data_IF_774384280328
#
_entry.id   IF_774384280328
#
_cell.length_a   1.000
_cell.length_b   1.000
_cell.length_c   1.000
_cell.angle_alpha   90.00
_cell.angle_beta   90.00
_cell.angle_gamma   90.00
#
_symmetry.space_group_name_H-M   'P 1'
#
loop_
_entity.id
_entity.type
_entity.pdbx_description
1 polymer ?
#
# COMPACT_ATOMS: atom_id res chain seq x y z
N UNK A 1 42.19 9.90 -9.13
CA UNK A 1 41.23 9.79 -9.79
C UNK A 1 39.58 10.42 -9.65
N UNK A 2 39.28 11.66 -9.80
CA UNK A 2 40.16 12.55 -11.17
C UNK A 2 39.84 13.79 -10.44
N UNK A 3 41.02 14.75 -11.06
CA UNK A 3 41.13 16.02 -11.04
C UNK A 3 40.43 16.61 -11.74
N UNK A 4 39.80 17.74 -11.26
CA UNK A 4 38.76 19.01 -12.38
C UNK A 4 38.84 20.31 -12.09
N UNK A 5 38.62 21.35 -13.16
CA UNK A 5 39.78 22.58 -13.24
C UNK A 5 38.96 23.60 -12.64
N UNK A 6 39.33 24.40 -12.02
CA UNK A 6 39.13 25.70 -11.08
C UNK A 6 39.63 26.70 -11.89
N UNK A 7 38.97 27.10 -13.16
CA UNK A 7 39.07 27.81 -14.22
C UNK A 7 38.83 29.50 -13.43
N UNK A 8 40.08 30.19 -12.87
CA UNK A 8 40.41 31.22 -12.15
C UNK A 8 39.72 32.20 -12.65
N UNK A 9 39.21 32.96 -12.41
CA UNK A 9 38.21 34.82 -12.56
C UNK A 9 39.24 35.62 -12.55
N UNK A 10 39.81 35.93 -13.50
CA UNK A 10 40.63 37.47 -13.18
C UNK A 10 39.72 38.30 -12.42
N UNK A 11 41.04 39.04 -11.32
CA UNK A 11 40.60 40.11 -10.98
C UNK A 11 40.77 41.42 -11.38
N UNK A 12 39.04 42.13 -11.59
CA UNK A 12 38.66 42.74 -11.47
C UNK A 12 40.06 44.80 -11.47
N UNK A 13 41.07 44.75 -12.46
CA UNK A 13 41.73 45.82 -12.59
C UNK A 13 40.61 47.16 -12.45
N UNK A 14 40.94 48.14 -11.28
CA UNK A 14 39.92 49.09 -10.76
C UNK A 14 41.18 49.86 -12.03
N UNK A 15 40.92 50.37 -13.28
CA UNK A 15 42.19 51.48 -13.73
C UNK A 15 41.31 52.98 -13.20
N UNK A 16 42.10 53.20 -12.55
CA UNK A 16 41.91 54.58 -12.09
C UNK A 16 42.60 55.67 -12.82
N UNK A 17 41.41 55.79 -13.67
CA UNK A 17 41.87 56.89 -14.52
C UNK A 17 40.78 58.39 -14.42
N UNK A 18 41.62 58.77 -13.33
CA UNK A 18 41.67 60.45 -13.16
C UNK A 18 42.30 61.08 -14.43
N UNK A 19 41.34 61.53 -15.13
CA UNK A 19 41.92 62.82 -16.24
C UNK A 19 41.36 63.60 -15.26
N UNK A 20 41.82 64.84 -15.49
CA UNK A 20 41.80 66.34 -15.08
C UNK A 20 41.11 66.82 -15.39
N UNK A 21 40.23 67.04 -14.16
CA UNK A 21 39.36 68.25 -13.91
C UNK A 21 40.01 69.72 -15.11
N UNK A 22 39.81 69.62 -16.08
CA UNK A 22 39.95 70.92 -16.28
C UNK A 22 39.33 72.19 -16.10
N UNK A 23 39.86 73.04 -15.15
CA UNK A 23 38.78 74.33 -14.44
C UNK A 23 39.00 74.95 -16.02
N UNK A 24 37.53 74.93 -16.67
CA UNK A 24 37.42 75.71 -17.11
C UNK A 24 36.65 77.20 -16.56
N UNK A 25 37.61 77.76 -15.77
CA UNK A 25 37.25 79.35 -15.98
C UNK A 25 36.93 79.75 -16.73
N UNK A 26 35.60 79.39 -16.59
CA UNK A 26 34.50 80.47 -17.62
C UNK A 26 34.29 81.24 -16.37
N UNK A 27 35.25 82.81 -16.02
CA UNK A 27 34.62 83.86 -15.62
C UNK A 27 33.98 83.93 -16.80
N UNK A 28 32.23 83.50 -16.48
CA UNK A 28 31.08 83.99 -17.68
C UNK A 28 30.87 85.77 -16.98
N UNK A 29 31.19 86.78 -18.29
CA UNK A 29 31.08 88.01 -17.82
C UNK A 29 29.57 87.93 -17.81
N UNK A 30 28.80 88.77 -16.76
CA UNK A 30 27.63 88.79 -16.36
C UNK A 30 26.87 89.23 -17.85
N UNK A 31 27.42 90.41 -18.57
CA UNK A 31 27.20 91.15 -19.11
C UNK A 31 26.90 90.02 -20.77
N UNK A 32 27.77 89.05 -20.85
CA UNK A 32 28.01 88.19 -22.01
C UNK A 32 27.23 87.33 -21.77
N UNK A 33 26.88 85.95 -20.86
CA UNK A 33 25.57 85.35 -20.48
C UNK A 33 24.37 86.20 -20.85
N UNK A 34 23.79 87.50 -20.33
CA UNK A 34 22.81 88.34 -20.88
C UNK A 34 22.34 88.87 -22.47
N UNK A 35 23.63 88.90 -23.00
CA UNK A 35 23.58 89.23 -24.58
C UNK A 35 23.56 87.28 -25.45
N UNK A 36 23.84 86.72 -24.55
CA UNK A 36 23.92 84.99 -24.42
C UNK A 36 22.50 84.39 -24.88
N UNK A 37 21.69 84.86 -23.44
CA UNK A 37 20.07 84.84 -23.18
C UNK A 37 19.62 85.29 -24.26
N UNK A 38 19.77 86.70 -24.58
CA UNK A 38 19.03 87.53 -25.84
C UNK A 38 19.15 87.02 -27.01
N UNK A 39 20.24 86.38 -27.31
CA UNK A 39 20.23 85.94 -28.41
C UNK A 39 19.45 84.40 -28.72
N UNK A 40 19.63 83.59 -27.81
CA UNK A 40 18.75 82.47 -27.38
C UNK A 40 17.55 82.48 -28.00
N UNK A 41 16.91 83.62 -26.90
CA UNK A 41 15.77 84.49 -27.56
C UNK A 41 15.27 84.36 -28.82
N UNK A 42 15.92 85.47 -29.62
CA UNK A 42 15.81 85.77 -30.97
C UNK A 42 16.00 84.45 -31.80
N UNK A 43 16.40 83.32 -31.66
CA UNK A 43 16.31 82.14 -31.99
C UNK A 43 15.26 81.72 -32.47
N UNK A 44 14.72 81.41 -30.96
CA UNK A 44 13.01 80.74 -31.59
C UNK A 44 11.91 81.69 -31.85
N UNK A 45 12.03 83.09 -31.89
CA UNK A 45 11.30 83.89 -33.00
C UNK A 45 11.12 84.20 -34.35
N UNK A 46 12.76 83.87 -34.80
CA UNK A 46 13.50 84.12 -36.08
C UNK A 46 12.33 82.71 -36.99
N UNK A 47 12.68 83.19 -37.91
CA UNK A 47 12.23 81.78 -39.31
C UNK A 47 13.45 81.63 -40.00
N UNK A 48 14.02 79.95 -39.14
CA UNK A 48 15.29 79.52 -40.04
C UNK A 48 15.32 79.75 -42.04
N UNK A 49 14.03 79.57 -42.38
CA UNK A 49 13.77 79.91 -43.90
C UNK A 49 14.62 81.53 -44.04
N UNK A 50 13.94 82.14 -43.37
CA UNK A 50 14.10 84.06 -43.85
C UNK A 50 15.20 84.09 -43.30
N UNK A 51 16.14 83.46 -42.10
CA UNK A 51 17.54 83.96 -41.69
C UNK A 51 18.17 83.11 -43.14
N UNK A 52 18.04 82.29 -43.76
CA UNK A 52 18.96 81.97 -44.55
C UNK A 52 18.57 82.48 -45.82
N UNK A 53 17.32 83.02 -46.27
CA UNK A 53 17.37 83.83 -47.22
C UNK A 53 18.19 85.38 -47.29
N UNK A 54 17.82 86.39 -45.83
CA UNK A 54 19.19 87.18 -45.19
C UNK A 54 20.52 87.06 -45.24
N UNK A 55 20.74 85.24 -45.08
CA UNK A 55 22.28 85.03 -45.29
C UNK A 55 23.15 85.36 -46.65
N UNK A 56 21.78 84.58 -47.94
CA UNK A 56 21.79 84.06 -48.75
C UNK A 56 22.20 86.07 -49.43
N UNK A 57 20.96 86.90 -49.39
CA UNK A 57 21.06 88.27 -49.89
C UNK A 57 22.39 89.03 -49.35
N UNK A 58 22.40 88.67 -48.58
CA UNK A 58 24.02 89.41 -47.98
C UNK A 58 25.10 88.83 -48.00
N UNK A 59 25.30 87.67 -48.61
CA UNK A 59 26.64 87.33 -49.60
C UNK A 59 26.68 87.53 -50.77
N UNK A 60 24.87 88.28 -51.63
CA UNK A 60 25.20 88.71 -53.26
C UNK A 60 25.58 89.54 -52.91
N UNK A 61 25.01 90.58 -52.13
CA UNK A 61 25.45 91.79 -51.56
C UNK A 61 26.98 92.40 -51.21
N UNK A 62 27.09 91.74 -50.74
CA UNK A 62 28.65 91.15 -50.11
C UNK A 62 29.94 91.14 -51.85
N UNK A 63 29.37 89.94 -52.68
CA UNK A 63 29.62 90.02 -53.80
C UNK A 63 29.59 91.22 -54.85
N UNK A 64 28.83 92.06 -54.68
CA UNK A 64 28.36 93.27 -55.40
C UNK A 64 29.59 94.09 -55.22
N UNK A 65 29.60 94.30 -53.57
CA UNK A 65 30.05 95.40 -53.53
C UNK A 65 31.84 95.23 -53.57
N UNK A 66 32.01 93.73 -53.40
CA UNK A 66 33.46 93.61 -54.10
C UNK A 66 33.92 93.39 -55.87
N UNK A 67 32.60 93.23 -56.09
CA UNK A 67 32.72 93.86 -58.44
C UNK A 67 32.88 94.84 -57.99
N UNK A 68 32.33 96.05 -57.37
CA UNK A 68 32.42 97.34 -57.17
C UNK A 68 34.00 97.92 -56.72
N UNK A 69 34.44 97.49 -56.13
CA UNK A 69 35.57 97.69 -55.46
C UNK A 69 36.96 97.51 -56.16
N UNK A 70 36.88 96.35 -57.06
CA UNK A 70 37.67 95.58 -58.18
C UNK A 70 37.24 96.83 -59.36
N UNK A 71 36.38 97.26 -59.98
CA UNK A 71 36.29 98.31 -60.90
C UNK A 71 36.50 99.86 -60.95
N UNK A 72 36.30 99.92 -59.42
CA UNK A 72 37.12 101.25 -59.06
C UNK A 72 38.62 101.16 -59.14
N UNK A 73 39.05 100.02 -58.82
CA UNK A 73 40.56 99.85 -58.44
C UNK A 73 41.04 100.17 -59.99
N UNK A 74 40.48 99.73 -60.85
CA UNK A 74 40.67 99.27 -62.20
C UNK A 74 40.98 100.42 -63.25
N UNK A 75 39.71 101.53 -62.83
CA UNK A 75 39.49 102.70 -63.31
C UNK A 75 40.34 104.07 -62.78
N UNK A 76 40.94 103.84 -61.66
CA UNK A 76 41.45 104.98 -61.25
C UNK A 76 42.21 106.18 -60.92
N UNK A 77 40.31 106.55 -60.48
CA UNK A 77 39.78 108.41 -59.89
C UNK A 77 40.42 108.76 -58.57
N UNK A 78 40.73 110.38 -58.94
CA UNK A 78 40.68 111.12 -57.66
C UNK A 78 39.92 110.81 -56.78
N UNK A 79 38.20 110.48 -56.55
CA UNK A 79 37.82 110.53 -55.59
C UNK A 79 37.26 108.64 -55.54
N UNK A 80 38.27 107.67 -56.38
CA UNK A 80 38.15 106.19 -55.68
C UNK A 80 37.99 105.70 -54.39
N UNK A 81 39.39 106.78 -53.65
CA UNK A 81 39.63 106.16 -52.44
C UNK A 81 38.67 106.45 -51.31
N UNK A 82 38.21 107.65 -51.51
CA UNK A 82 36.66 107.90 -50.68
C UNK A 82 35.74 107.03 -50.49
N UNK A 83 35.54 106.26 -52.36
CA UNK A 83 34.55 105.83 -52.58
C UNK A 83 34.57 104.10 -52.25
N UNK A 84 35.88 104.08 -52.26
CA UNK A 84 36.27 102.54 -51.79
C UNK A 84 36.07 102.71 -50.31
N UNK A 85 36.57 103.79 -49.45
CA UNK A 85 36.30 103.09 -47.78
C UNK A 85 35.17 102.74 -47.94
N UNK A 86 34.04 103.93 -48.33
CA UNK A 86 32.82 103.39 -47.90
C UNK A 86 31.97 102.33 -48.50
N UNK A 87 32.37 101.51 -49.32
CA UNK A 87 32.12 100.35 -50.13
C UNK A 87 32.51 99.30 -48.89
N UNK A 88 34.27 99.45 -48.35
CA UNK A 88 34.78 98.81 -47.22
C UNK A 88 33.94 98.61 -45.72
N UNK A 89 32.84 100.08 -45.67
CA UNK A 89 32.57 100.24 -44.57
C UNK A 89 31.24 99.61 -44.33
N UNK A 90 30.37 99.29 -45.59
CA UNK A 90 29.14 98.35 -46.06
C UNK A 90 29.57 97.09 -45.81
N UNK A 91 30.96 96.75 -46.86
CA UNK A 91 31.27 95.04 -46.59
C UNK A 91 31.95 94.78 -45.13
N UNK A 92 32.34 95.68 -44.06
CA UNK A 92 32.44 95.02 -42.64
C UNK A 92 30.81 94.83 -42.18
N UNK A 93 29.99 95.79 -42.38
CA UNK A 93 28.47 95.77 -41.94
C UNK A 93 28.25 94.23 -42.31
N UNK A 94 28.11 94.12 -43.72
CA UNK A 94 27.70 92.49 -43.56
C UNK A 94 28.58 91.64 -43.66
N UNK A 95 29.63 91.46 -43.53
CA UNK A 95 30.00 90.43 -42.36
C UNK A 95 30.16 90.51 -41.08
N UNK A 96 29.65 91.83 -40.33
CA UNK A 96 29.15 91.72 -39.17
C UNK A 96 27.56 90.56 -39.46
N UNK A 97 26.86 91.19 -39.68
CA UNK A 97 25.41 90.33 -39.91
C UNK A 97 25.78 88.70 -40.47
N UNK A 98 26.82 88.08 -41.35
CA UNK A 98 26.55 86.92 -41.87
C UNK A 98 27.56 86.25 -40.12
N UNK A 99 27.75 87.00 -39.21
CA UNK A 99 28.81 86.58 -38.18
C UNK A 99 27.89 86.30 -37.07
N UNK A 100 26.22 87.47 -37.07
CA UNK A 100 25.49 86.95 -36.32
C UNK A 100 24.40 85.73 -36.78
N UNK A 101 24.51 85.59 -37.87
CA UNK A 101 23.36 84.63 -38.33
C UNK A 101 24.09 83.45 -38.43
N UNK A 102 25.70 83.59 -38.26
CA UNK A 102 26.33 82.24 -37.96
C UNK A 102 26.09 81.70 -36.53
N UNK A 103 25.92 82.84 -35.87
CA UNK A 103 26.46 82.36 -34.23
C UNK A 103 25.05 82.15 -34.27
N UNK A 104 23.81 82.64 -34.68
CA UNK A 104 22.21 82.19 -34.41
C UNK A 104 22.45 80.81 -34.86
N UNK A 105 22.75 80.69 -36.21
CA UNK A 105 22.57 78.78 -36.68
C UNK A 105 23.07 77.94 -35.80
N UNK A 106 24.53 78.24 -35.14
CA UNK A 106 24.90 77.24 -34.13
C UNK A 106 24.78 77.43 -32.91
N UNK A 107 24.02 78.59 -32.20
CA UNK A 107 23.16 78.29 -31.04
C UNK A 107 21.75 77.37 -31.77
N UNK A 108 20.76 77.86 -32.44
CA UNK A 108 19.35 76.83 -32.86
C UNK A 108 20.17 75.23 -32.89
N UNK A 109 21.06 75.08 -33.61
CA UNK A 109 22.01 73.40 -33.77
C UNK A 109 21.96 73.06 -32.54
N UNK A 110 22.95 74.02 -31.34
CA UNK A 110 22.90 72.90 -30.47
C UNK A 110 21.71 72.87 -29.24
N UNK A 111 20.86 73.89 -29.60
CA UNK A 111 19.81 73.84 -28.57
C UNK A 111 18.78 72.28 -29.11
N UNK A 112 18.72 72.43 -31.07
CA UNK A 112 18.20 71.01 -31.24
C UNK A 112 18.76 69.75 -30.55
N UNK A 113 20.32 69.79 -30.58
CA UNK A 113 21.10 68.66 -29.91
C UNK A 113 20.44 68.30 -28.62
N UNK A 114 20.68 69.06 -28.02
CA UNK A 114 20.64 68.97 -26.06
C UNK A 114 19.01 68.52 -26.00
N UNK A 115 18.02 69.23 -26.92
CA UNK A 115 16.85 68.75 -26.87
C UNK A 115 16.05 67.33 -27.12
N UNK A 116 17.15 67.09 -28.10
CA UNK A 116 16.65 65.78 -28.74
C UNK A 116 17.34 64.04 -27.71
N UNK A 117 18.69 65.32 -27.23
CA UNK A 117 19.79 64.14 -25.90
C UNK A 117 18.95 64.05 -25.08
N UNK A 118 18.44 64.91 -24.72
CA UNK A 118 17.17 64.67 -23.50
C UNK A 118 16.40 64.10 -23.70
N UNK A 119 15.31 63.73 -24.78
CA UNK A 119 14.29 62.96 -25.04
C UNK A 119 15.25 61.50 -25.25
N UNK A 120 16.22 61.53 -25.91
CA UNK A 120 16.64 60.27 -25.62
C UNK A 120 17.01 59.59 -24.73
N UNK A 121 17.46 60.40 -23.59
CA UNK A 121 18.24 59.92 -22.30
C UNK A 121 16.18 59.29 -21.73
N UNK A 122 15.25 60.44 -21.55
CA UNK A 122 14.41 59.45 -21.18
C UNK A 122 13.90 58.51 -21.64
N UNK A 123 13.67 58.11 -23.10
CA UNK A 123 13.64 56.73 -23.86
C UNK A 123 14.76 55.79 -23.01
N UNK A 124 15.32 55.76 -23.19
CA UNK A 124 16.32 54.99 -22.76
C UNK A 124 16.33 54.59 -21.54
N UNK A 125 15.80 55.41 -20.06
CA UNK A 125 15.48 54.82 -18.91
C UNK A 125 14.26 54.56 -19.01
N UNK A 126 12.81 54.77 -19.89
CA UNK A 126 12.14 53.83 -19.95
C UNK A 126 11.87 52.68 -20.62
N UNK A 127 13.08 52.52 -21.52
CA UNK A 127 13.45 51.12 -22.32
C UNK A 127 14.22 49.96 -20.92
N UNK A 128 14.98 50.64 -19.99
CA UNK A 128 15.71 50.03 -19.05
C UNK A 128 14.51 49.58 -18.36
N UNK A 129 13.74 50.13 -17.65
CA UNK A 129 12.47 50.06 -16.85
C UNK A 129 11.44 49.02 -17.97
N UNK A 130 11.40 49.18 -18.73
CA UNK A 130 10.94 47.69 -19.33
C UNK A 130 11.39 46.73 -19.96
N UNK A 131 12.61 46.30 -19.80
CA UNK A 131 13.78 45.07 -19.95
C UNK A 131 13.61 44.58 -18.46
N UNK A 132 13.69 45.73 -17.44
CA UNK A 132 13.61 44.70 -15.77
C UNK A 132 12.25 43.83 -15.77
N UNK A 133 11.18 45.19 -16.30
CA UNK A 133 9.88 43.85 -16.33
C UNK A 133 10.36 42.58 -16.99
N UNK A 134 10.53 43.05 -18.47
CA UNK A 134 10.71 41.73 -19.32
C UNK A 134 11.30 40.62 -18.47
N UNK A 135 12.44 40.89 -17.95
CA UNK A 135 13.48 40.01 -16.91
C UNK A 135 11.89 39.72 -15.96
N UNK A 136 11.03 40.42 -15.71
CA UNK A 136 10.44 39.18 -14.25
C UNK A 136 9.50 38.76 -14.94
N UNK A 137 9.05 39.27 -15.96
CA UNK A 137 7.77 38.05 -16.31
C UNK A 137 8.72 36.93 -16.80
N UNK A 138 9.61 36.87 -17.67
CA UNK A 138 10.50 35.59 -18.14
C UNK A 138 10.59 34.66 -17.06
N UNK A 139 11.28 35.63 -16.02
CA UNK A 139 11.77 34.55 -14.69
C UNK A 139 10.45 33.94 -13.92
N UNK A 140 9.22 34.59 -13.55
CA UNK A 140 7.87 33.88 -13.39
C UNK A 140 7.53 33.21 -14.24
N UNK A 141 7.24 33.11 -15.55
CA UNK A 141 7.30 31.90 -16.44
C UNK A 141 8.07 30.79 -16.61
N UNK A 142 9.28 31.17 -16.25
CA UNK A 142 9.82 29.85 -15.96
C UNK A 142 9.89 28.69 -14.69
N UNK A 143 9.35 29.85 -13.56
CA UNK A 143 9.45 28.93 -12.39
C UNK A 143 7.77 28.75 -12.43
N UNK A 144 7.17 29.18 -13.22
CA UNK A 144 5.93 28.58 -13.24
C UNK A 144 5.66 27.21 -14.49
N UNK A 145 6.86 27.17 -14.94
CA UNK A 145 7.10 26.23 -16.16
C UNK A 145 7.85 25.60 -15.68
N UNK A 146 8.68 25.60 -14.44
CA UNK A 146 9.55 24.29 -13.65
C UNK A 146 8.36 24.13 -12.57
N UNK A 147 7.30 24.45 -12.24
CA UNK A 147 6.50 24.25 -11.13
C UNK A 147 5.17 23.46 -12.10
N UNK A 148 5.13 23.52 -13.19
CA UNK A 148 4.06 22.50 -14.20
C UNK A 148 4.88 21.11 -14.54
N UNK A 149 6.08 21.24 -14.46
CA UNK A 149 7.06 20.27 -14.67
C UNK A 149 6.98 19.32 -13.78
N UNK A 150 7.04 19.41 -12.48
CA UNK A 150 6.39 18.66 -11.20
C UNK A 150 5.80 17.74 -11.53
N UNK A 151 6.10 16.47 -11.79
CA UNK A 151 5.34 15.01 -11.67
C UNK A 151 5.36 14.87 -10.40
N UNK A 152 4.51 14.31 -9.43
CA UNK A 152 4.13 13.87 -8.63
C UNK A 152 4.28 12.50 -8.24
N UNK A 153 4.79 11.41 -7.91
CA UNK A 153 5.00 10.16 -7.55
C UNK A 153 3.52 9.81 -7.94
N UNK A 154 2.35 10.11 -7.47
CA UNK A 154 1.15 9.60 -7.60
C UNK A 154 0.61 9.56 -9.11
N UNK A 155 0.83 10.57 -9.92
CA UNK A 155 0.55 9.93 -11.59
C UNK A 155 1.10 8.56 -11.87
N UNK A 156 1.77 7.82 -11.40
CA UNK A 156 2.19 6.43 -12.03
C UNK A 156 1.67 5.25 -11.61
N UNK A 157 0.77 5.62 -10.24
CA UNK A 157 0.41 4.33 -9.49
C UNK A 157 -0.78 4.24 -10.15
N UNK A 158 -0.97 3.39 -10.74
CA UNK A 158 -1.69 2.14 -10.64
C UNK A 158 -2.75 2.07 -9.82
N UNK A 159 -4.12 3.04 -9.76
CA UNK A 159 -4.90 2.84 -8.71
C UNK A 159 -5.91 2.20 -8.73
N UNK A 160 -7.03 1.57 -8.06
CA UNK A 160 -7.95 0.74 -7.98
C UNK A 160 -9.64 1.47 -8.66
N UNK A 161 -10.31 0.89 -9.81
CA UNK A 161 -11.30 1.47 -10.24
C UNK A 161 -12.04 2.09 -9.30
N UNK A 162 -12.64 2.64 -10.21
CA UNK A 162 -13.40 4.09 -9.78
C UNK A 162 -14.83 2.90 -9.15
N UNK A 163 -15.30 2.15 -9.88
CA UNK A 163 -16.44 1.13 -9.54
C UNK A 163 -16.56 0.09 -8.36
N UNK A 164 -14.89 -0.46 -8.43
CA UNK A 164 -14.42 -1.37 -7.43
C UNK A 164 -14.54 -0.23 -5.99
N UNK A 165 -13.72 0.65 -6.19
CA UNK A 165 -13.74 1.41 -4.62
C UNK A 165 -14.87 1.69 -3.99
N UNK A 166 -15.93 2.24 -4.28
CA UNK A 166 -17.37 2.71 -4.26
C UNK A 166 -18.15 1.29 -3.30
N UNK A 167 -17.44 -0.14 -4.12
CA UNK A 167 -18.67 -1.35 -3.93
C UNK A 167 -17.45 -1.34 -2.14
N UNK A 168 -16.44 -1.29 -2.67
CA UNK A 168 -15.61 -2.25 -1.83
C UNK A 168 -14.91 -1.48 -0.36
N UNK A 169 -15.10 0.07 -0.43
CA UNK A 169 -14.87 0.76 0.55
C UNK A 169 -16.01 1.15 1.55
N UNK A 170 -15.55 1.56 3.11
CA UNK A 170 -16.65 1.96 4.33
C UNK A 170 -17.08 3.10 3.82
N UNK A 171 -18.20 3.41 3.77
CA UNK A 171 -18.80 4.90 4.36
C UNK A 171 -17.67 5.50 4.59
N UNK A 172 -17.20 5.74 5.90
CA UNK A 172 -15.90 6.14 6.63
C UNK A 172 -14.91 6.89 5.88
N UNK A 173 -14.50 5.88 5.03
CA UNK A 173 -13.52 6.38 3.77
C UNK A 173 -13.68 7.18 2.93
N UNK A 174 -15.06 6.61 2.04
CA UNK A 174 -15.54 6.69 0.88
C UNK A 174 -16.12 8.05 0.68
N UNK A 175 -16.54 8.55 1.59
CA UNK A 175 -17.07 9.80 2.21
C UNK A 175 -17.97 10.20 0.37
N UNK A 176 -19.02 10.22 0.09
CA UNK A 176 -19.56 9.52 -1.17
C UNK A 176 -19.97 11.34 -1.46
N UNK A 177 -20.54 11.92 -0.19
CA UNK A 177 -21.16 13.11 -0.71
C UNK A 177 -19.72 14.16 -1.12
N UNK A 178 -18.68 13.80 -0.68
CA UNK A 178 -17.50 14.91 -0.90
C UNK A 178 -16.67 14.48 -2.24
N UNK A 179 -16.88 13.18 -1.91
CA UNK A 179 -16.19 13.16 -2.91
C UNK A 179 -16.09 12.54 -5.05
N UNK A 180 -17.88 12.80 -4.78
CA UNK A 180 -18.49 12.85 -6.39
C UNK A 180 -18.29 14.30 -6.72
N UNK A 181 -17.75 15.15 -5.93
CA UNK A 181 -17.73 16.85 -6.40
C UNK A 181 -16.61 17.01 -6.63
N UNK A 182 -15.49 16.73 -6.23
CA UNK A 182 -14.09 17.00 -6.58
C UNK A 182 -13.01 15.52 -6.70
N UNK A 183 -12.90 15.88 -8.02
CA UNK A 183 -11.53 14.81 -7.92
C UNK A 183 -10.54 14.39 -7.77
N UNK A 184 -9.41 15.56 -6.80
CA UNK A 184 -8.69 15.97 -5.67
C UNK A 184 -8.84 14.94 -4.23
N UNK A 185 -10.21 14.78 -3.81
CA UNK A 185 -10.70 14.40 -2.88
C UNK A 185 -10.74 13.00 -3.18
N UNK A 186 -11.58 13.20 -4.91
CA UNK A 186 -11.68 11.35 -4.91
C UNK A 186 -10.39 10.79 -5.05
N UNK A 187 -9.43 10.92 -5.45
CA UNK A 187 -7.98 10.34 -5.77
C UNK A 187 -7.74 10.31 -4.29
N UNK A 188 -6.98 11.31 -3.74
CA UNK A 188 -6.82 10.99 -2.06
C UNK A 188 -7.96 9.73 -0.94
N UNK A 189 -8.81 9.71 -1.27
CA UNK A 189 -10.00 8.89 -0.51
C UNK A 189 -9.35 7.22 -1.03
N UNK A 190 -9.39 7.42 -2.95
CA UNK A 190 -8.92 6.02 -3.17
C UNK A 190 -7.30 5.58 -2.26
N UNK A 191 -6.43 6.86 -2.42
CA UNK A 191 -5.50 6.67 -2.04
C UNK A 191 -5.31 6.09 -0.18
N UNK A 192 -6.06 6.48 0.20
CA UNK A 192 -5.82 6.12 1.53
C UNK A 192 -6.70 4.59 2.03
N UNK A 193 -7.83 4.43 1.06
CA UNK A 193 -8.63 3.37 0.79
C UNK A 193 -7.30 1.73 0.42
N UNK A 194 -6.35 2.33 -0.36
CA UNK A 194 -5.11 1.10 -1.03
C UNK A 194 -4.21 1.41 0.49
N UNK A 195 -3.76 2.05 0.36
CA UNK A 195 -2.76 2.09 1.92
C UNK A 195 -3.54 1.34 2.91
N UNK A 196 -4.53 1.00 3.58
CA UNK A 196 -5.86 0.69 4.26
C UNK A 196 -5.49 -0.91 3.92
N UNK A 197 -5.84 -1.11 2.72
CA UNK A 197 -5.64 -2.75 2.37
C UNK A 197 -4.25 -3.34 2.16
N UNK A 198 -3.47 -2.21 1.79
CA UNK A 198 -2.28 -2.74 1.75
C UNK A 198 -2.00 -2.93 3.66
N UNK A 199 -1.85 -2.23 4.27
CA UNK A 199 -1.59 -2.80 5.97
C UNK A 199 -2.65 -4.00 6.34
N UNK A 200 -3.63 -4.23 6.05
CA UNK A 200 -4.93 -5.33 6.27
C UNK A 200 -4.28 -6.76 5.72
N UNK A 201 -3.83 -6.30 4.81
CA UNK A 201 -3.20 -7.64 4.13
C UNK A 201 -2.02 -8.42 4.31
N UNK A 202 -0.99 -6.88 4.90
CA UNK A 202 0.15 -7.14 5.32
C UNK A 202 -0.07 -8.08 6.38
N UNK A 203 -1.06 -6.91 7.51
CA UNK A 203 -1.22 -8.47 8.63
C UNK A 203 -1.81 -9.59 8.42
N UNK A 204 -2.76 -10.07 7.96
CA UNK A 204 -3.13 -11.01 7.51
C UNK A 204 -1.92 -12.01 6.89
N UNK A 205 -0.89 -11.59 6.11
CA UNK A 205 0.44 -12.53 5.53
C UNK A 205 1.17 -12.52 6.85
N UNK A 206 0.89 -11.74 7.98
CA UNK A 206 1.94 -11.73 8.51
C UNK A 206 1.69 -12.62 9.60
N UNK A 207 0.25 -12.53 10.06
CA UNK A 207 -0.59 -13.46 10.76
C UNK A 207 -0.59 -14.87 9.73
N UNK A 208 -0.86 -15.49 8.93
CA UNK A 208 -0.56 -16.40 8.54
C UNK A 208 0.76 -17.30 8.48
N UNK A 209 1.79 -16.54 8.29
CA UNK A 209 3.68 -16.90 8.27
C UNK A 209 3.29 -17.38 10.12
N UNK A 210 3.05 -16.20 11.10
CA UNK A 210 3.27 -16.86 12.48
C UNK A 210 2.47 -18.44 12.54
N UNK A 211 1.26 -18.51 11.87
CA UNK A 211 0.70 -19.86 11.82
C UNK A 211 1.55 -21.00 10.73
N UNK A 212 2.33 -20.22 9.70
CA UNK A 212 2.79 -21.64 8.95
C UNK A 212 3.97 -21.90 10.17
N UNK A 213 4.63 -21.13 10.83
CA UNK A 213 5.77 -21.45 11.68
C UNK A 213 5.30 -22.20 12.94
N UNK A 214 3.99 -21.81 13.44
CA UNK A 214 3.45 -23.10 14.19
C UNK A 214 3.24 -24.00 14.12
N UNK A 215 2.77 -24.06 12.81
CA UNK A 215 2.28 -25.72 12.46
C UNK A 215 3.84 -26.47 12.14
N UNK A 216 4.49 -25.86 11.58
CA UNK A 216 5.72 -26.36 11.12
C UNK A 216 6.53 -26.89 12.43
N UNK A 217 6.44 -25.92 13.81
CA UNK A 217 7.08 -26.39 14.82
C UNK A 217 6.29 -27.56 15.21
N UNK A 218 5.00 -27.39 15.42
CA UNK A 218 3.98 -29.07 15.85
C UNK A 218 4.36 -30.28 14.41
N UNK A 219 4.67 -29.79 13.49
CA UNK A 219 5.31 -30.85 13.09
C UNK A 219 6.61 -31.78 13.15
N UNK A 220 7.45 -31.04 13.82
CA UNK A 220 8.83 -31.29 13.68
C UNK A 220 8.61 -31.85 15.33
N UNK A 221 7.81 -31.68 16.35
CA UNK A 221 7.80 -31.95 17.34
C UNK A 221 6.79 -33.58 17.39
N UNK A 222 5.64 -32.97 16.39
CA UNK A 222 5.20 -34.73 15.93
C UNK A 222 6.04 -35.83 15.53
N UNK A 223 7.10 -35.35 14.56
CA UNK A 223 7.72 -36.23 13.84
C UNK A 223 9.44 -36.56 15.10
N UNK A 224 9.12 -35.84 16.24
CA UNK A 224 10.35 -36.13 16.82
C UNK A 224 9.69 -37.23 18.04
N UNK A 225 8.12 -37.03 18.49
CA UNK A 225 7.59 -37.61 19.25
C UNK A 225 7.77 -39.54 18.03
N UNK A 226 7.20 -39.40 17.24
CA UNK A 226 7.17 -40.34 16.33
C UNK A 226 8.27 -41.29 16.04
N UNK A 227 9.62 -40.62 15.98
CA UNK A 227 10.96 -41.52 15.79
C UNK A 227 11.44 -41.50 17.10
N UNK A 228 10.79 -41.04 18.42
CA UNK A 228 11.25 -41.79 19.54
C UNK A 228 10.18 -42.67 19.98
N UNK A 229 8.99 -43.09 19.42
CA UNK A 229 7.61 -43.78 19.86
C UNK A 229 8.19 -45.57 18.51
N UNK A 230 8.95 -45.48 17.70
CA UNK A 230 9.47 -46.38 16.33
C UNK A 230 10.06 -47.37 17.30
N UNK A 231 11.27 -46.47 17.78
CA UNK A 231 12.46 -47.63 18.38
C UNK A 231 11.41 -48.80 20.01
N UNK A 232 10.86 -47.82 20.64
CA UNK A 232 9.90 -48.41 21.70
C UNK A 232 9.17 -49.80 21.31
N UNK A 233 8.43 -49.41 20.08
CA UNK A 233 7.85 -50.40 19.52
C UNK A 233 8.14 -51.74 19.44
N UNK A 234 9.51 -51.51 18.53
CA UNK A 234 10.15 -52.50 17.69
C UNK A 234 10.83 -52.93 18.79
N UNK A 235 11.19 -52.99 20.12
CA UNK A 235 11.29 -53.54 21.30
C UNK A 235 10.49 -54.16 22.06
N UNK A 236 9.03 -54.02 22.36
CA UNK A 236 7.99 -54.43 22.12
C UNK A 236 7.56 -55.62 21.26
N UNK A 237 7.24 -55.11 20.05
CA UNK A 237 7.47 -56.70 18.83
C UNK A 237 8.42 -57.60 19.25
N UNK A 238 10.03 -57.13 19.30
CA UNK A 238 11.14 -57.97 19.91
C UNK A 238 11.19 -59.31 20.98
N UNK A 239 10.76 -58.52 22.03
CA UNK A 239 9.98 -59.20 23.16
C UNK A 239 8.94 -59.67 23.33
N UNK A 240 8.25 -59.90 22.77
CA UNK A 240 6.69 -60.70 22.04
C UNK A 240 6.64 -61.57 21.37
N UNK A 241 7.62 -61.57 20.19
CA UNK A 241 8.02 -62.73 19.58
C UNK A 241 7.98 -63.86 19.96
N UNK A 242 8.83 -64.93 20.75
CA UNK A 242 9.21 -65.56 21.72
C UNK A 242 7.89 -66.05 22.38
N UNK A 243 6.69 -65.40 22.76
CA UNK A 243 5.87 -65.90 23.30
C UNK A 243 4.41 -66.19 22.17
N UNK A 244 4.92 -65.51 21.23
CA UNK A 244 3.62 -65.44 20.02
C UNK A 244 3.87 -66.60 19.15
N UNK A 245 5.32 -66.87 19.54
CA UNK A 245 5.74 -68.64 18.72
C UNK A 245 5.31 -69.65 19.82
N UNK A 246 5.71 -69.73 21.10
CA UNK A 246 4.85 -70.43 21.51
C UNK A 246 3.87 -70.65 22.13
N UNK A 247 2.70 -69.31 21.85
CA UNK A 247 1.33 -69.90 22.09
C UNK A 247 0.55 -69.92 20.25
N UNK A 248 1.02 -70.19 19.33
CA UNK A 248 0.43 -69.86 17.83
C UNK A 248 -0.75 -68.80 17.40
N UNK A 249 0.03 -68.02 18.30
CA UNK A 249 -1.02 -66.79 18.23
C UNK A 249 -0.67 -66.14 16.51
N UNK A 250 -1.28 -65.97 15.67
CA UNK A 250 -0.92 -65.11 14.25
C UNK A 250 -1.71 -64.24 14.18
N UNK A 251 -1.29 -62.71 14.73
CA UNK A 251 -1.99 -61.87 15.12
C UNK A 251 -2.35 -60.59 13.47
N UNK A 252 -1.83 -60.93 12.44
CA UNK A 252 -1.56 -60.50 11.24
C UNK A 252 -3.20 -60.47 10.99
N UNK A 253 -4.30 -61.68 10.73
CA UNK A 253 -5.17 -62.09 9.78
C UNK A 253 -6.36 -61.38 10.55
N UNK A 254 -6.45 -60.71 11.71
CA UNK A 254 -7.24 -59.71 12.62
C UNK A 254 -7.33 -58.34 12.26
N UNK A 255 -5.98 -57.99 11.33
CA UNK A 255 -5.94 -56.31 11.33
C UNK A 255 -7.15 -55.95 10.42
N UNK A 256 -8.13 -56.11 9.97
CA UNK A 256 -8.87 -55.61 8.94
C UNK A 256 -10.25 -55.28 9.70
N UNK A 257 -10.08 -55.70 11.08
CA UNK A 257 -11.59 -55.53 11.99
C UNK A 257 -11.11 -54.50 12.93
N UNK A 258 -9.37 -54.55 12.83
CA UNK A 258 -8.96 -53.74 14.26
C UNK A 258 -8.91 -51.63 13.04
N UNK A 259 -8.83 -52.02 12.28
CA UNK A 259 -9.03 -50.69 11.21
C UNK A 259 -10.03 -49.59 11.58
N UNK A 260 -11.25 -50.24 11.29
CA UNK A 260 -12.45 -49.55 12.12
C UNK A 260 -12.47 -49.23 13.74
N UNK A 261 -11.84 -50.10 14.07
CA UNK A 261 -11.65 -50.40 15.61
C UNK A 261 -10.46 -48.88 16.07
N UNK A 262 -9.75 -48.35 15.21
CA UNK A 262 -8.37 -47.61 15.70
C UNK A 262 -8.97 -45.90 15.55
N UNK A 263 -10.58 -45.96 15.15
CA UNK A 263 -11.29 -44.51 15.83
C UNK A 263 -12.16 -44.75 16.92
N UNK A 264 -12.21 -45.93 17.82
CA UNK A 264 -12.73 -45.83 19.18
C UNK A 264 -12.09 -45.18 20.01
N UNK A 265 -12.79 -44.36 20.95
CA UNK A 265 -12.51 -43.80 22.08
C UNK A 265 -11.74 -45.27 23.03
N UNK A 266 -10.89 -45.18 23.69
CA UNK A 266 -10.26 -46.07 24.56
C UNK A 266 -11.01 -46.71 25.18
N UNK A 267 -12.09 -46.43 26.37
CA UNK A 267 -13.10 -47.09 26.96
C UNK A 267 -13.51 -48.18 26.00
N UNK A 268 -14.31 -47.66 24.99
CA UNK A 268 -14.72 -48.65 23.76
C UNK A 268 -13.75 -49.41 23.09
N UNK A 269 -12.45 -49.13 22.84
CA UNK A 269 -11.88 -49.95 22.54
C UNK A 269 -11.56 -51.22 23.02
N UNK A 270 -11.47 -50.55 25.01
CA UNK A 270 -11.32 -52.13 25.50
C UNK A 270 -12.32 -52.93 25.84
N UNK A 271 -13.17 -52.52 25.67
CA UNK A 271 -14.93 -53.35 25.63
C UNK A 271 -14.40 -54.31 23.74
N UNK A 272 -14.40 -53.58 22.98
CA UNK A 272 -14.51 -54.22 21.95
C UNK A 272 -13.60 -55.36 21.94
N UNK A 273 -12.13 -55.03 22.09
CA UNK A 273 -11.30 -56.23 22.43
C UNK A 273 -11.65 -57.01 23.14
N UNK A 274 -12.18 -57.19 25.04
CA UNK A 274 -12.82 -57.85 25.38
C UNK A 274 -13.85 -58.70 25.03
N UNK A 275 -14.72 -58.05 24.68
CA UNK A 275 -16.01 -58.81 23.62
C UNK A 275 -15.56 -59.54 22.59
N UNK A 276 -14.05 -59.06 22.08
CA UNK A 276 -14.27 -60.04 21.09
C UNK A 276 -13.22 -61.49 21.45
N UNK A 277 -12.38 -61.46 22.46
CA UNK A 277 -11.61 -62.05 23.02
C UNK A 277 -13.08 -63.25 23.36
N UNK A 278 -14.01 -62.76 24.63
CA UNK A 278 -15.21 -63.19 25.26
C UNK A 278 -15.69 -64.21 24.01
N UNK A 279 -16.01 -63.71 22.48
CA UNK A 279 -16.80 -64.55 22.06
C UNK A 279 -15.62 -65.38 21.21
N UNK A 280 -14.87 -65.27 20.88
CA UNK A 280 -13.46 -66.53 20.35
C UNK A 280 -13.17 -67.64 21.34
N UNK A 281 -13.00 -67.29 22.48
CA UNK A 281 -13.05 -68.36 23.50
C UNK A 281 -14.27 -69.05 24.11
N UNK A 282 -14.81 -68.66 24.35
CA UNK A 282 -16.40 -69.39 24.75
C UNK A 282 -17.05 -69.52 23.47
N UNK A 283 -17.43 -69.31 22.78
CA UNK A 283 -18.39 -69.42 21.51
C UNK A 283 -17.75 -70.73 20.88
N UNK A 284 -16.67 -71.43 20.79
CA UNK A 284 -16.25 -72.91 20.75
C UNK A 284 -16.84 -74.02 21.24
N UNK A 285 -17.06 -73.75 22.85
CA UNK A 285 -16.79 -74.41 23.72
C UNK A 285 -19.00 -74.30 24.37
N UNK A 286 -19.93 -74.26 24.19
CA UNK A 286 -21.53 -73.74 24.90
C UNK A 286 -21.88 -75.22 24.86
N UNK A 287 -21.61 -76.58 24.25
CA UNK A 287 -22.24 -77.52 24.51
C UNK A 287 -21.47 -78.10 25.98
N UNK A 288 -19.73 -78.23 26.56
CA UNK A 288 -19.33 -78.66 27.64
C UNK A 288 -19.62 -78.25 28.80
N UNK A 289 -19.92 -77.19 29.21
CA UNK A 289 -19.83 -76.50 30.72
C UNK A 289 -21.37 -76.79 31.38
N UNK A 290 -22.14 -77.72 30.81
CA UNK A 290 -23.19 -77.76 31.25
C UNK A 290 -24.17 -79.24 32.00
N UNK A 291 -23.20 -79.59 31.88
CA UNK A 291 -23.33 -80.86 32.97
C UNK A 291 -22.49 -80.80 34.25
N UNK A 292 -23.49 -80.65 35.14
CA UNK A 292 -22.86 -80.75 36.75
C UNK A 292 -21.26 -80.87 37.52
N UNK A 293 -21.25 -79.71 38.24
CA UNK A 293 -21.32 -79.82 39.64
C UNK A 293 -20.96 -78.64 40.29
N UNK A 294 -22.12 -78.93 41.42
CA UNK A 294 -21.92 -77.75 42.30
C UNK A 294 -21.03 -77.65 43.14
N UNK A 295 -19.97 -76.44 43.48
CA UNK A 295 -18.73 -77.05 44.45
C UNK A 295 -17.43 -77.19 43.70
N UNK A 296 -16.50 -76.55 42.92
CA UNK A 296 -15.35 -76.80 42.84
C UNK A 296 -14.87 -74.99 42.15
N UNK A 297 -14.68 -74.25 42.25
CA UNK A 297 -14.49 -72.85 41.44
C UNK A 297 -13.31 -71.97 42.20
N UNK A 298 -12.30 -72.81 42.88
CA UNK A 298 -10.74 -72.87 43.15
C UNK A 298 -9.99 -74.08 42.23
N UNK A 299 -8.98 -73.48 41.46
CA UNK A 299 -8.06 -74.70 40.72
C UNK A 299 -8.74 -75.00 39.67
N UNK A 300 -8.83 -74.64 38.64
CA UNK A 300 -8.91 -75.23 37.54
C UNK A 300 -8.62 -74.43 36.11
N UNK A 301 -7.86 -73.36 36.32
CA UNK A 301 -7.24 -72.21 35.42
C UNK A 301 -6.16 -72.58 34.57
N UNK A 302 -5.74 -73.96 34.47
CA UNK A 302 -4.36 -74.39 34.06
C UNK A 302 -4.88 -75.22 32.65
N UNK A 303 -5.88 -76.21 32.87
CA UNK A 303 -5.78 -77.76 31.94
C UNK A 303 -6.65 -77.52 30.89
N UNK A 304 -7.82 -76.75 30.95
CA UNK A 304 -8.90 -76.29 29.60
C UNK A 304 -8.29 -75.80 28.77
N UNK A 305 -7.38 -74.31 28.88
CA UNK A 305 -6.50 -73.63 27.85
C UNK A 305 -5.75 -74.61 27.09
N UNK A 306 -4.76 -75.86 27.87
CA UNK A 306 -4.11 -76.53 26.83
C UNK A 306 -4.74 -77.79 26.27
N UNK A 307 -5.85 -78.01 25.90
CA UNK A 307 -7.00 -78.36 25.38
C UNK A 307 -7.74 -77.91 24.33
N UNK A 308 -7.95 -76.75 24.43
CA UNK A 308 -8.56 -75.39 23.52
C UNK A 308 -7.88 -75.63 22.78
N UNK A 309 -6.24 -74.93 23.01
CA UNK A 309 -5.28 -74.57 22.18
C UNK A 309 -4.49 -75.77 21.35
N UNK A 310 -4.23 -77.21 21.86
CA UNK A 310 -4.18 -78.20 21.15
C UNK A 310 -5.00 -78.82 19.72
N UNK A 311 -6.44 -78.16 20.10
CA UNK A 311 -7.46 -78.37 19.19
C UNK A 311 -7.63 -77.42 18.15
N UNK A 312 -7.30 -76.61 18.20
CA UNK A 312 -6.95 -74.99 16.77
C UNK A 312 -6.03 -75.34 16.51
N UNK A 313 -4.67 -75.92 16.99
CA UNK A 313 -3.49 -76.08 16.30
C UNK A 313 -3.53 -77.33 15.58
N UNK A 314 -4.57 -78.34 15.68
CA UNK A 314 -4.83 -79.41 15.06
C UNK A 314 -5.71 -79.35 13.31
N UNK A 315 -6.23 -78.20 13.05
CA UNK A 315 -7.00 -77.83 12.02
C UNK A 315 -8.00 -78.56 11.52
N UNK A 316 -8.62 -79.29 12.82
CA UNK A 316 -10.30 -80.30 12.35
C UNK A 316 -11.07 -78.86 12.14
N UNK A 317 -11.53 -78.76 11.07
CA UNK A 317 -12.98 -78.73 10.78
C UNK A 317 -13.63 -77.42 11.17
N UNK A 318 -13.69 -76.30 10.15
CA UNK A 318 -14.90 -75.64 9.86
C UNK A 318 -16.34 -76.10 9.90
N UNK A 319 -16.76 -76.09 11.81
CA UNK A 319 -18.04 -76.52 11.57
C UNK A 319 -19.15 -75.02 12.03
N UNK A 320 -20.14 -74.94 11.16
CA UNK A 320 -21.04 -74.25 11.47
C UNK A 320 -21.50 -74.16 12.63
N UNK A 321 -21.26 -73.55 14.31
CA UNK A 321 -21.66 -73.29 15.07
C UNK A 321 -22.42 -72.36 15.22
N UNK A 322 -22.88 -71.95 15.61
CA UNK A 322 -23.63 -70.36 15.69
C UNK A 322 -23.33 -69.93 16.43
N UNK A 323 -22.56 -68.75 16.09
CA UNK A 323 -22.08 -67.50 17.25
C UNK A 323 -22.88 -67.06 17.81
N UNK A 324 -23.24 -67.57 19.21
CA UNK A 324 -23.98 -66.93 20.61
C UNK A 324 -24.16 -65.19 20.43
N UNK A 325 -22.81 -64.76 20.38
CA UNK A 325 -22.32 -63.63 20.92
C UNK A 325 -21.98 -62.96 19.18
N UNK A 326 -22.01 -61.38 18.79
CA UNK A 326 -21.49 -60.74 17.58
C UNK A 326 -21.53 -60.01 18.13
N UNK A 327 -20.23 -59.14 17.49
CA UNK A 327 -19.74 -57.49 17.75
C UNK A 327 -20.12 -56.65 16.89
N UNK A 328 -20.67 -55.37 16.77
CA UNK A 328 -20.10 -54.81 15.67
C UNK A 328 -20.19 -53.29 16.10
N UNK A 329 -19.80 -52.27 14.89
CA UNK A 329 -19.09 -50.65 15.21
C UNK A 329 -19.83 -50.38 14.38
N UNK A 330 -20.83 -49.38 14.76
CA UNK A 330 -21.71 -48.40 14.46
C UNK A 330 -21.44 -46.94 14.36
N UNK A 331 -21.59 -46.22 13.67
CA UNK A 331 -21.48 -44.81 13.37
C UNK A 331 -20.65 -44.38 12.30
N UNK A 332 -20.48 -43.04 11.96
CA UNK A 332 -19.83 -42.45 10.90
C UNK A 332 -18.21 -42.54 11.06
N UNK A 333 -17.48 -43.30 10.38
CA UNK A 333 -16.25 -42.79 10.66
C UNK A 333 -14.99 -41.98 10.07
N UNK A 334 -16.27 -40.67 9.47
CA UNK A 334 -15.61 -39.15 9.20
C UNK A 334 -15.82 -38.38 9.98
N UNK A 335 -16.66 -38.45 10.81
CA UNK A 335 -16.85 -37.41 11.65
C UNK A 335 -15.86 -37.82 12.98
N UNK A 336 -15.76 -39.43 13.32
CA UNK A 336 -14.78 -39.63 14.04
C UNK A 336 -13.38 -39.46 13.79
N UNK A 337 -13.02 -38.94 12.60
CA UNK A 337 -11.61 -38.54 12.17
C UNK A 337 -11.70 -36.79 12.18
N UNK A 338 -13.18 -36.46 12.03
CA UNK A 338 -12.98 -35.30 12.28
C UNK A 338 -12.48 -34.58 13.84
N UNK A 339 -12.79 -35.15 15.01
CA UNK A 339 -13.26 -35.32 16.10
C UNK A 339 -11.23 -35.34 16.48
N UNK A 340 -10.85 -36.84 16.02
CA UNK A 340 -9.09 -36.92 16.33
C UNK A 340 -8.24 -35.76 15.88
N UNK A 341 -8.44 -34.81 15.04
CA UNK A 341 -7.92 -33.83 14.40
C UNK A 341 -8.38 -32.86 15.64
N UNK A 342 -6.88 -31.91 16.46
CA UNK A 342 -6.83 -31.32 17.67
C UNK A 342 -7.60 -30.18 17.01
N UNK A 343 -9.09 -29.55 17.65
CA UNK A 343 -9.38 -28.54 17.27
C UNK A 343 -8.73 -27.39 16.92
N UNK A 344 -8.00 -26.59 16.20
CA UNK A 344 -7.48 -25.49 16.42
C UNK A 344 -8.11 -24.67 17.68
N UNK A 345 -7.45 -24.42 18.94
CA UNK A 345 -7.69 -23.53 19.80
C UNK A 345 -8.72 -22.35 19.19
N UNK A 346 -9.61 -22.50 19.66
CA UNK A 346 -10.40 -20.69 19.47
C UNK A 346 -9.74 -19.85 20.75
N UNK A 347 -9.35 -19.11 20.14
CA UNK A 347 -8.44 -17.84 20.78
C UNK A 347 -9.77 -17.13 20.90
N UNK A 348 -10.05 -17.46 22.38
CA UNK A 348 -11.21 -16.86 22.99
C UNK A 348 -10.29 -15.19 23.74
N UNK A 349 -10.07 -14.91 22.61
CA UNK A 349 -9.70 -12.96 22.66
C UNK A 349 -11.22 -12.30 23.14
N UNK A 350 -11.54 -12.39 23.85
CA UNK A 350 -12.62 -11.26 24.80
C UNK A 350 -11.79 -9.85 24.88
N UNK A 351 -11.65 -9.04 23.55
CA UNK A 351 -11.18 -7.82 23.66
C UNK A 351 -12.63 -6.91 24.09
N UNK A 352 -12.60 -6.62 25.68
CA UNK A 352 -13.65 -5.61 26.05
C UNK A 352 -13.08 -4.54 25.29
N UNK A 353 -13.82 -3.63 23.89
CA UNK A 353 -14.13 -2.40 23.81
C UNK A 353 -15.53 -1.84 23.56
N UNK A 354 -15.56 -1.27 24.56
CA UNK A 354 -17.36 -0.47 24.43
C UNK A 354 -17.05 0.49 23.83
N UNK A 355 -17.84 0.79 22.55
CA UNK A 355 -18.36 1.34 21.73
C UNK A 355 -19.95 1.56 21.10
N UNK A 356 -20.61 2.04 21.64
CA UNK A 356 -22.06 2.26 21.58
C UNK A 356 -22.35 3.00 19.67
N UNK A 357 -22.79 2.45 18.83
CA UNK A 357 -23.39 2.80 18.19
C UNK A 357 -25.15 2.06 18.14
N UNK A 358 -26.29 2.25 17.51
CA UNK A 358 -27.13 1.71 17.76
C UNK A 358 -27.40 1.55 16.02
N UNK A 359 -27.68 0.55 15.46
CA UNK A 359 -28.83 -0.04 14.17
C UNK A 359 -29.13 -1.21 14.26
N UNK A 360 -30.12 -1.08 13.81
CA UNK A 360 -31.23 -1.66 13.93
C UNK A 360 -31.46 -3.32 13.27
N UNK A 361 -31.30 -4.44 13.90
CA UNK A 361 -31.50 -5.52 12.91
C UNK A 361 -31.77 -6.19 14.48
N UNK A 362 -33.33 -6.83 14.74
CA UNK A 362 -33.71 -7.80 15.76
C UNK A 362 -33.37 -9.04 15.64
N UNK A 363 -32.15 -9.29 15.73
CA UNK A 363 -31.24 -10.39 16.49
C UNK A 363 -32.02 -10.52 18.11
N UNK A 364 -32.46 -11.39 18.17
CA UNK A 364 -32.87 -12.02 19.93
C UNK A 364 -31.40 -12.09 20.38
N UNK A 365 -30.83 -11.25 21.46
CA UNK A 365 -29.94 -11.98 22.54
C UNK A 365 -30.58 -13.37 22.79
N UNK A 366 -29.42 -14.13 22.58
CA UNK A 366 -30.13 -15.18 23.35
C UNK A 366 -30.36 -15.50 24.73
N UNK A 367 -31.56 -15.44 25.33
CA UNK A 367 -31.88 -15.62 26.60
C UNK A 367 -30.69 -16.42 27.29
N UNK A 368 -30.30 -16.60 28.79
CA UNK A 368 -29.73 -16.85 29.40
C UNK A 368 -30.02 -18.66 29.30
N UNK A 369 -31.19 -19.09 29.24
CA UNK A 369 -31.92 -20.26 28.92
C UNK A 369 -31.18 -21.01 27.71
N UNK A 370 -31.14 -20.30 26.73
CA UNK A 370 -30.26 -20.68 25.58
C UNK A 370 -29.11 -20.98 25.10
N UNK A 371 -28.26 -20.22 25.78
CA UNK A 371 -26.94 -20.52 26.10
C UNK A 371 -26.36 -21.46 27.30
N UNK A 372 -27.31 -21.97 28.04
CA UNK A 372 -27.24 -22.97 29.09
C UNK A 372 -27.94 -24.28 28.49
N UNK A 373 -28.51 -23.89 27.33
CA UNK A 373 -29.20 -25.64 26.59
C UNK A 373 -28.06 -25.33 25.54
N UNK A 374 -27.55 -24.94 24.87
CA UNK A 374 -26.48 -25.13 23.70
C UNK A 374 -24.86 -25.32 24.90
N UNK A 375 -24.56 -25.16 26.05
CA UNK A 375 -23.95 -25.65 26.90
C UNK A 375 -24.45 -26.77 27.09
N UNK A 376 -25.05 -27.42 27.35
CA UNK A 376 -25.73 -28.71 28.13
C UNK A 376 -25.65 -29.59 26.46
N UNK A 377 -26.02 -29.28 25.73
CA UNK A 377 -25.96 -29.82 24.38
C UNK A 377 -24.73 -30.64 23.72
N UNK A 378 -23.38 -29.67 24.13
CA UNK A 378 -22.24 -29.75 23.80
C UNK A 378 -21.22 -30.56 25.45
N UNK A 379 -22.08 -30.41 26.61
CA UNK A 379 -21.58 -31.45 27.38
C UNK A 379 -21.98 -32.78 27.41
N UNK A 380 -23.27 -33.03 26.24
CA UNK A 380 -24.23 -33.84 26.60
C UNK A 380 -23.63 -34.68 24.83
N UNK A 381 -22.71 -33.93 24.44
CA UNK A 381 -22.05 -35.05 22.79
C UNK A 381 -21.74 -35.78 23.12
N UNK A 382 -22.40 -36.75 22.16
CA UNK A 382 -22.07 -38.15 22.02
C UNK A 382 -21.19 -38.23 21.17
N UNK A 383 -20.06 -39.46 20.67
CA UNK A 383 -19.07 -39.77 20.43
C UNK A 383 -19.87 -40.57 18.52
N UNK A 384 -19.50 -40.36 17.69
CA UNK A 384 -19.92 -40.49 17.15
C UNK A 384 -20.37 -42.25 16.36
N UNK A 385 -19.00 -42.66 16.72
CA UNK A 385 -19.16 -44.21 16.71
C UNK A 385 -19.40 -44.99 18.12
N UNK A 386 -20.36 -46.05 18.05
CA UNK A 386 -20.66 -46.74 19.00
C UNK A 386 -20.30 -48.02 18.98
N UNK A 387 -20.89 -49.13 20.26
CA UNK A 387 -20.35 -50.34 19.74
C UNK A 387 -21.57 -51.33 20.08
N UNK A 388 -21.97 -52.17 19.12
CA UNK A 388 -22.98 -53.12 19.37
C UNK A 388 -22.59 -54.23 19.94
N UNK A 389 -23.27 -55.04 20.86
CA UNK A 389 -22.99 -56.23 20.98
C UNK A 389 -24.71 -56.97 21.07
N UNK A 390 -24.75 -58.13 20.27
CA UNK A 390 -26.16 -59.08 20.48
C UNK A 390 -25.22 -60.04 20.86
N UNK A 391 -26.52 -60.82 21.68
CA UNK A 391 -26.23 -61.98 22.08
C UNK A 391 -27.81 -62.89 21.67
N UNK A 392 -27.54 -64.20 21.26
CA UNK A 392 -28.38 -65.10 20.98
C UNK A 392 -28.41 -65.59 22.21
N UNK A 393 -29.81 -65.79 23.37
CA UNK A 393 -30.14 -67.05 24.20
C UNK A 393 -30.93 -67.88 23.15
N UNK A 394 -30.75 -69.16 24.11
CA UNK A 394 -31.34 -70.65 23.48
C UNK A 394 -32.81 -70.36 23.38
N UNK A 395 -33.26 -69.10 24.32
CA UNK A 395 -35.01 -68.92 23.53
C UNK A 395 -35.23 -68.41 22.53
N UNK A 396 -34.59 -68.30 21.55
CA UNK A 396 -34.30 -67.53 20.26
C UNK A 396 -34.67 -66.55 20.28
N UNK A 397 -34.26 -65.50 21.23
CA UNK A 397 -34.27 -64.09 22.20
C UNK A 397 -33.31 -63.54 21.43
N UNK A 398 -32.97 -62.05 21.34
CA UNK A 398 -31.74 -62.03 20.71
C UNK A 398 -31.11 -60.45 21.69
N UNK A 399 -30.82 -60.45 22.57
CA UNK A 399 -30.35 -59.21 23.53
C UNK A 399 -29.31 -58.01 22.62
N UNK A 400 -29.91 -56.78 21.91
CA UNK A 400 -28.95 -55.91 21.89
C UNK A 400 -28.28 -55.17 22.36
N UNK A 401 -27.10 -54.75 22.89
CA UNK A 401 -26.88 -53.28 23.92
C UNK A 401 -26.25 -52.86 22.55
N UNK A 402 -26.53 -51.58 23.00
CA UNK A 402 -25.29 -50.37 22.61
C UNK A 402 -24.72 -49.69 23.16
N UNK A 403 -23.72 -49.06 23.13
CA UNK A 403 -22.52 -48.89 23.75
C UNK A 403 -22.41 -47.61 23.50
N UNK A 404 -22.69 -46.29 24.41
CA UNK A 404 -22.25 -44.62 23.40
C UNK A 404 -21.23 -44.27 24.48
N UNK A 405 -20.49 -43.41 23.95
CA UNK A 405 -19.74 -42.79 25.15
C UNK A 405 -19.82 -41.53 24.91
N UNK A 406 -20.15 -40.95 26.06
CA UNK A 406 -20.00 -39.14 26.12
C UNK A 406 -18.14 -38.72 26.67
N UNK A 407 -17.52 -38.06 25.43
CA UNK A 407 -16.50 -37.70 25.34
C UNK A 407 -16.09 -36.62 26.75
N UNK A 408 -17.11 -35.48 27.34
CA UNK A 408 -17.19 -34.73 27.68
C UNK A 408 -17.26 -34.75 29.04
N UNK A 409 -18.26 -35.97 29.48
CA UNK A 409 -18.15 -36.13 31.01
C UNK A 409 -17.57 -37.82 31.27
N UNK A 410 -16.29 -38.34 30.05
CA UNK A 410 -16.01 -39.51 30.34
C UNK A 410 -17.11 -40.84 30.76
N UNK A 411 -17.92 -40.68 30.38
CA UNK A 411 -19.26 -41.82 30.85
C UNK A 411 -19.47 -42.74 29.76
N UNK A 412 -19.78 -44.25 30.14
CA UNK A 412 -20.37 -45.33 28.93
C UNK A 412 -21.82 -45.44 29.91
N UNK A 413 -22.56 -45.04 27.97
CA UNK A 413 -23.76 -45.64 28.33
C UNK A 413 -24.51 -46.89 27.67
N UNK A 414 -25.49 -47.60 28.15
CA UNK A 414 -25.91 -48.77 27.65
C UNK A 414 -27.07 -48.60 26.82
N UNK A 415 -27.80 -48.64 25.87
CA UNK A 415 -29.24 -49.01 25.61
C UNK A 415 -29.50 -50.52 25.04
N UNK A 416 -30.50 -51.23 26.52
CA UNK A 416 -30.57 -52.52 25.86
C UNK A 416 -31.86 -53.13 25.25
N UNK A 417 -32.09 -53.79 24.43
CA UNK A 417 -33.20 -53.90 23.91
C UNK A 417 -33.17 -55.22 23.78
N UNK A 418 -34.46 -55.91 23.84
CA UNK A 418 -34.36 -57.64 23.78
C UNK A 418 -35.64 -57.19 22.57
N UNK A 419 -35.19 -58.53 21.85
CA UNK A 419 -36.01 -58.65 21.02
C UNK A 419 -36.28 -60.60 20.89
N UNK A 420 -37.06 -60.77 20.56
CA UNK A 420 -37.78 -62.46 21.06
C UNK A 420 -38.40 -62.50 19.55
N UNK A 421 -37.85 -64.20 18.85
CA UNK A 421 -38.39 -64.78 17.76
C UNK A 421 -39.82 -65.09 17.31
N UNK A 422 -40.71 -64.90 18.56
CA UNK A 422 -42.21 -64.38 18.52
C UNK A 422 -42.54 -63.54 19.15
N UNK A 423 -43.68 -62.86 18.40
CA UNK A 423 -44.86 -61.76 18.94
C UNK A 423 -44.80 -61.98 20.51
N UNK A 424 -43.94 -61.04 21.14
CA UNK A 424 -44.27 -61.07 22.78
C UNK A 424 -45.62 -60.47 23.12
N UNK A 425 -46.69 -61.12 23.40
CA UNK A 425 -48.17 -60.93 24.05
C UNK A 425 -47.33 -60.41 25.44
N UNK A 426 -47.54 -59.37 25.52
CA UNK A 426 -46.87 -58.41 27.10
C UNK A 426 -48.20 -59.09 28.01
N UNK A 427 -47.91 -59.73 29.74
CA UNK A 427 -49.56 -59.18 30.33
C UNK A 427 -49.30 -57.64 30.60
N UNK A 428 -50.78 -57.67 31.16
CA UNK A 428 -51.05 -56.38 31.46
C UNK A 428 -50.27 -55.64 32.58
N UNK A 429 -49.93 -56.72 33.59
CA UNK A 429 -48.85 -56.74 34.90
C UNK A 429 -47.52 -56.23 34.87
N UNK A 430 -47.07 -56.28 33.49
CA UNK A 430 -45.53 -56.05 32.88
C UNK A 430 -45.25 -55.06 32.62
N UNK A 431 -45.90 -53.82 32.84
CA UNK A 431 -45.85 -52.52 32.45
C UNK A 431 -45.00 -51.48 33.42
#
# INVERSE_FOLDING_TARGET
MSSESSKKRKPKVIRSDGAPVEGKRNRSDPEQEGKYYSEEAEVDLRDPGRDYELYKYTCQELQRLMAEIQDLKSRGGKDAAAEIEDRRILSCVHFMTLKKLNRLAHIRLKKGRDQTHEAKQKVDAYHLQLQNLLYEVMHLQKEITKCLEFKSKHEEIDLVSVEEFYQEAPPDISKAEITTGDPHQQTLARLDWELEQRKRLAEKYRESLSNKEKILKEIEVKKEYLSSLQPRLNSIMQASLPVQEYLFMPFDQAHKQYETARHLPPPLYVLFVQATAYGQACGKYGAWCRRGAVGAAAVADGVIWKHCLLRKALGLGQTPSDKTLSVAIEGSVDEAKALFKPHEESQDDESDSDAEEEQTTKRRRPTLGVQLDDKRKEMLKRHPLSVMLDLKCKDDSVLHLTFYYLMNLNIMTVKARVTTATELITPISAG
#
